data_IF_266991379559
#
_entry.id   IF_266991379559
#
_cell.length_a   1.000
_cell.length_b   1.000
_cell.length_c   1.000
_cell.angle_alpha   90.00
_cell.angle_beta   90.00
_cell.angle_gamma   90.00
#
_symmetry.space_group_name_H-M   'P 1'
#
loop_
_entity.id
_entity.type
_entity.pdbx_description
1 polymer ?
#
# COMPACT_ATOMS: atom_id res chain seq x y z
N UNK A 1 -7.75 -9.09 -7.19
CA UNK A 1 -9.23 -9.52 -7.24
C UNK A 1 -9.52 -10.96 -7.47
N UNK A 2 -10.22 -11.90 -6.45
CA UNK A 2 -10.50 -12.75 -6.05
C UNK A 2 -10.72 -13.74 -7.87
N UNK A 3 -10.42 -14.73 -7.82
CA UNK A 3 -11.11 -14.95 -8.57
C UNK A 3 -12.52 -15.77 -9.03
N UNK A 4 -12.88 -15.47 -10.41
CA UNK A 4 -14.60 -15.64 -10.60
C UNK A 4 -15.57 -14.51 -9.98
N UNK A 5 -14.57 -13.53 -9.00
CA UNK A 5 -15.73 -12.18 -8.68
C UNK A 5 -16.14 -11.48 -10.14
N UNK A 6 -17.33 -11.01 -9.89
CA UNK A 6 -17.65 -10.18 -10.95
C UNK A 6 -17.36 -8.83 -10.96
N UNK A 7 -16.82 -8.39 -12.04
CA UNK A 7 -16.40 -6.98 -11.99
C UNK A 7 -17.89 -6.23 -12.06
N UNK A 8 -18.31 -4.77 -12.12
CA UNK A 8 -19.30 -3.90 -12.31
C UNK A 8 -18.57 -2.91 -13.20
N UNK A 9 -19.48 -3.21 -14.90
CA UNK A 9 -19.17 -2.21 -15.73
C UNK A 9 -20.28 -0.74 -15.44
N UNK A 10 -19.81 0.22 -15.70
CA UNK A 10 -20.99 1.22 -15.73
C UNK A 10 -19.97 2.18 -17.15
N UNK A 11 -20.65 2.00 -18.16
CA UNK A 11 -20.41 2.14 -19.34
C UNK A 11 -20.56 2.96 -20.38
N UNK A 12 -20.26 4.06 -21.24
CA UNK A 12 -21.11 4.91 -22.15
C UNK A 12 -20.05 4.86 -23.43
N UNK A 13 -20.82 4.51 -24.19
CA UNK A 13 -19.69 4.62 -25.72
C UNK A 13 -20.59 5.74 -26.74
N UNK A 14 -19.51 6.10 -27.02
CA UNK A 14 -20.08 7.73 -28.26
C UNK A 14 -18.97 7.37 -29.25
N UNK A 15 -19.96 7.02 -30.55
CA UNK A 15 -19.18 7.25 -32.07
C UNK A 15 -18.74 8.70 -32.02
N UNK A 16 -17.64 9.09 -32.41
CA UNK A 16 -16.57 10.21 -32.99
C UNK A 16 -16.16 9.53 -34.00
N UNK A 17 -15.70 10.94 -34.37
CA UNK A 17 -14.79 10.85 -36.01
C UNK A 17 -13.37 9.72 -35.87
N UNK A 18 -13.10 9.51 -35.24
CA UNK A 18 -12.24 8.62 -35.44
C UNK A 18 -12.39 7.18 -34.60
N UNK A 19 -13.15 7.19 -34.17
CA UNK A 19 -13.71 5.65 -33.55
C UNK A 19 -14.85 5.85 -32.44
N UNK A 20 -14.57 4.74 -31.45
CA UNK A 20 -15.71 4.87 -30.85
C UNK A 20 -15.15 5.42 -29.25
N UNK A 21 -15.30 5.92 -28.10
CA UNK A 21 -14.76 6.63 -27.05
C UNK A 21 -15.79 5.97 -26.10
N UNK A 22 -15.12 5.18 -25.10
CA UNK A 22 -15.70 4.46 -24.38
C UNK A 22 -14.96 5.56 -23.00
N UNK A 23 -16.22 5.66 -21.98
CA UNK A 23 -15.82 6.31 -21.10
C UNK A 23 -16.91 5.85 -19.86
N UNK A 24 -16.09 5.78 -18.78
CA UNK A 24 -17.21 5.05 -17.53
C UNK A 24 -16.50 4.79 -16.34
N UNK A 25 -17.21 4.13 -15.74
CA UNK A 25 -16.31 3.38 -14.34
C UNK A 25 -16.64 1.98 -14.44
N UNK A 26 -15.48 1.35 -13.66
CA UNK A 26 -15.26 -0.39 -13.32
C UNK A 26 -15.23 -0.16 -11.73
N UNK A 27 -16.04 -1.22 -11.28
CA UNK A 27 -15.72 -1.56 -9.75
C UNK A 27 -15.59 -3.30 -9.55
N UNK A 28 -14.55 -3.19 -9.02
CA UNK A 28 -13.78 -4.81 -8.59
C UNK A 28 -13.57 -4.50 -7.01
N UNK A 29 -14.12 -5.89 -7.17
CA UNK A 29 -13.48 -6.85 -5.46
C UNK A 29 -12.12 -6.31 -5.41
N UNK A 30 -11.66 -6.49 -4.24
CA UNK A 30 -10.00 -6.88 -4.50
C UNK A 30 -10.16 -7.61 -2.47
N UNK A 31 -8.89 -8.54 -2.27
CA UNK A 31 -8.01 -9.14 -1.45
C UNK A 31 -6.57 -8.84 -1.49
N UNK A 32 -6.35 -8.72 -0.41
CA UNK A 32 -5.13 -8.68 0.33
C UNK A 32 -4.22 -8.43 1.75
N UNK A 33 -3.13 -8.25 1.90
CA UNK A 33 -3.35 -8.39 3.30
C UNK A 33 -2.54 -7.25 3.76
N UNK A 34 -3.09 -6.51 5.36
CA UNK A 34 -2.42 -5.64 5.81
C UNK A 34 -0.86 -5.37 5.51
N UNK A 35 -0.42 -3.88 5.17
CA UNK A 35 1.14 -4.53 5.16
C UNK A 35 1.76 -3.98 6.57
N UNK A 36 0.93 -3.69 7.57
CA UNK A 36 1.36 -3.89 9.06
C UNK A 36 1.53 -4.93 9.62
N UNK A 37 0.25 -5.63 9.45
CA UNK A 37 0.02 -6.46 10.76
C UNK A 37 -0.38 -7.89 9.74
N UNK A 38 -0.22 -8.27 8.53
CA UNK A 38 -0.69 -9.13 7.71
C UNK A 38 -2.08 -9.72 7.64
N UNK A 39 -2.94 -9.03 8.18
CA UNK A 39 -4.33 -9.70 8.38
C UNK A 39 -4.74 -9.81 7.10
N UNK A 40 -5.62 -10.40 6.68
CA UNK A 40 -6.39 -10.02 5.47
C UNK A 40 -7.65 -8.87 5.13
N UNK A 41 -7.60 -7.85 3.97
CA UNK A 41 -8.02 -7.01 3.78
C UNK A 41 -8.82 -6.55 2.84
N UNK A 42 -10.18 -7.26 2.54
CA UNK A 42 -11.18 -7.14 1.74
C UNK A 42 -11.61 -5.40 1.54
N UNK A 43 -11.86 -5.06 0.10
CA UNK A 43 -12.61 -3.71 -0.11
C UNK A 43 -12.96 -3.82 -1.47
N UNK A 44 -13.35 -2.41 -2.12
CA UNK A 44 -13.86 -2.29 -3.56
C UNK A 44 -13.21 -1.69 -4.09
N UNK A 45 -12.41 -1.41 -5.29
CA UNK A 45 -11.74 -0.67 -6.03
C UNK A 45 -12.89 0.31 -6.85
N UNK A 46 -13.07 1.36 -7.27
CA UNK A 46 -13.62 2.38 -8.66
C UNK A 46 -12.69 3.08 -9.36
N UNK A 47 -12.20 2.61 -10.04
CA UNK A 47 -11.48 2.87 -11.30
C UNK A 47 -12.34 3.99 -12.20
N UNK A 48 -12.06 4.94 -13.31
CA UNK A 48 -12.23 5.48 -14.41
C UNK A 48 -11.57 4.69 -15.15
N UNK A 49 -12.42 4.45 -16.42
CA UNK A 49 -12.07 4.46 -18.02
C UNK A 49 -12.23 5.45 -18.90
N UNK A 50 -11.03 5.60 -19.77
CA UNK A 50 -11.26 6.64 -20.92
C UNK A 50 -10.45 6.24 -21.87
N UNK A 51 -10.85 4.97 -22.66
CA UNK A 51 -10.76 4.96 -24.05
C UNK A 51 -10.87 5.33 -25.69
N UNK A 52 -10.27 5.53 -26.49
CA UNK A 52 -10.44 5.86 -27.45
C UNK A 52 -10.61 4.62 -28.73
N UNK A 53 -11.14 3.45 -29.09
CA UNK A 53 -11.12 2.37 -30.12
C UNK A 53 -10.94 3.38 -31.54
N UNK A 54 -10.25 3.20 -32.37
CA UNK A 54 -10.50 3.30 -33.48
C UNK A 54 -10.45 2.52 -34.78
N UNK A 55 -11.38 3.47 -35.88
CA UNK A 55 -11.96 2.91 -37.24
C UNK A 55 -10.61 2.23 -38.02
N UNK A 56 -11.19 0.88 -38.30
CA UNK A 56 -9.86 0.22 -39.14
C UNK A 56 -9.68 1.34 -40.60
N UNK A 57 -10.87 1.91 -40.46
CA UNK A 57 -10.33 3.08 -42.00
C UNK A 57 -9.19 3.87 -41.60
N UNK A 58 -9.66 4.22 -40.53
CA UNK A 58 -8.36 5.52 -39.68
C UNK A 58 -7.17 4.83 -39.57
N UNK A 59 -7.34 3.59 -39.19
CA UNK A 59 -5.80 3.43 -38.37
C UNK A 59 -4.53 3.31 -39.56
N UNK A 60 -4.76 3.65 -40.81
CA UNK A 60 -3.81 3.71 -42.02
C UNK A 60 -3.54 5.05 -42.10
N UNK A 61 -4.34 5.71 -41.09
CA UNK A 61 -3.51 7.60 -41.24
C UNK A 61 -2.75 7.59 -41.44
N UNK A 62 -1.62 8.53 -42.03
CA UNK A 62 -0.45 8.58 -42.19
C UNK A 62 -0.24 9.59 -41.01
N UNK A 63 -1.14 10.36 -40.02
CA UNK A 63 -1.02 11.17 -39.19
C UNK A 63 -1.24 10.60 -37.69
N UNK A 64 -1.44 8.97 -37.90
CA UNK A 64 -1.69 8.75 -36.31
C UNK A 64 -0.73 6.99 -36.59
N UNK A 65 0.17 8.26 -35.79
CA UNK A 65 1.42 6.91 -35.25
C UNK A 65 0.46 5.59 -34.61
N UNK A 66 0.00 4.64 -35.56
CA UNK A 66 0.52 3.50 -35.26
C UNK A 66 0.94 2.55 -33.90
N UNK A 67 0.74 3.06 -32.95
CA UNK A 67 1.13 2.00 -32.08
C UNK A 67 0.84 0.67 -31.78
N UNK A 68 1.45 -0.37 -32.01
CA UNK A 68 1.44 -1.92 -31.30
C UNK A 68 -0.01 -2.07 -30.68
N UNK A 69 -0.22 -1.27 -29.77
CA UNK A 69 -1.12 -1.49 -28.62
C UNK A 69 -2.41 -0.55 -28.51
N UNK A 70 -2.21 0.03 -29.69
CA UNK A 70 -4.11 0.77 -30.83
C UNK A 70 -4.54 0.10 -30.44
N UNK A 71 -6.31 0.01 -29.42
CA UNK A 71 -7.18 -0.12 -29.37
C UNK A 71 -8.07 -0.07 -30.54
N UNK A 72 -8.77 -1.30 -31.37
CA UNK A 72 -9.55 -0.93 -32.54
C UNK A 72 -10.61 -1.58 -32.33
N UNK A 73 -11.73 -1.01 -33.15
CA UNK A 73 -12.80 -1.97 -33.70
C UNK A 73 -12.85 -2.34 -34.36
N UNK A 74 -12.88 -3.94 -34.42
CA UNK A 74 -12.82 -5.53 -34.86
C UNK A 74 -14.46 -5.95 -35.28
N UNK A 75 -14.88 -5.67 -36.27
CA UNK A 75 -16.21 -6.39 -36.83
C UNK A 75 -17.43 -6.09 -36.49
N UNK A 76 -16.81 -4.64 -35.72
CA UNK A 76 -18.56 -4.04 -35.08
C UNK A 76 -18.04 -3.79 -33.48
N UNK A 77 -17.40 -4.86 -32.95
CA UNK A 77 -16.79 -5.37 -31.70
C UNK A 77 -15.88 -4.59 -31.18
N UNK A 78 -15.73 -4.39 -29.66
CA UNK A 78 -14.54 -3.67 -29.10
C UNK A 78 -14.03 -4.77 -27.77
N UNK A 79 -12.53 -4.57 -27.61
CA UNK A 79 -12.31 -5.57 -27.10
C UNK A 79 -11.99 -4.77 -25.42
N UNK A 80 -12.57 -4.66 -24.31
CA UNK A 80 -12.87 -4.51 -22.93
C UNK A 80 -11.69 -4.84 -21.59
N UNK A 81 -11.34 -5.72 -22.47
CA UNK A 81 -10.39 -6.79 -21.03
C UNK A 81 -9.07 -6.38 -20.79
N UNK A 82 -8.61 -5.69 -21.62
CA UNK A 82 -7.32 -4.78 -21.52
C UNK A 82 -7.91 -3.76 -20.52
N UNK A 83 -8.48 -2.56 -21.16
CA UNK A 83 -8.50 -1.30 -20.26
C UNK A 83 -9.32 -1.59 -19.04
N UNK A 84 -9.69 -2.44 -18.81
CA UNK A 84 -10.73 -2.59 -17.58
C UNK A 84 -9.59 -3.25 -16.85
N UNK A 85 -8.69 -4.48 -17.14
CA UNK A 85 -7.89 -5.08 -16.12
C UNK A 85 -6.68 -3.84 -15.59
N UNK A 86 -6.30 -2.89 -16.45
CA UNK A 86 -5.34 -1.82 -16.15
C UNK A 86 -5.98 -0.91 -15.38
N UNK A 87 -7.14 -0.40 -15.49
CA UNK A 87 -7.85 0.44 -14.84
C UNK A 87 -7.98 0.13 -13.49
N UNK A 88 -8.21 -1.48 -13.27
CA UNK A 88 -8.68 -1.77 -11.96
C UNK A 88 -7.36 -2.20 -11.42
N UNK A 89 -6.25 -2.53 -12.26
CA UNK A 89 -4.86 -2.61 -11.72
C UNK A 89 -4.49 -1.71 -10.97
N UNK A 90 -4.55 -0.91 -11.71
CA UNK A 90 -3.62 0.92 -11.12
C UNK A 90 -4.44 1.78 -10.15
N UNK A 91 -5.70 1.11 -9.76
CA UNK A 91 -6.75 1.66 -8.82
C UNK A 91 -6.48 1.22 -7.59
N UNK A 92 -5.39 -0.54 -7.70
CA UNK A 92 -5.78 -1.07 -6.33
C UNK A 92 -4.83 -0.65 -5.34
N UNK A 93 -5.08 -0.72 -4.24
CA UNK A 93 -4.37 -0.04 -3.16
C UNK A 93 -2.83 -0.47 -3.18
N UNK A 94 -2.07 0.25 -3.01
CA UNK A 94 -0.55 -0.42 -3.12
C UNK A 94 -0.15 -0.35 -1.82
N UNK A 95 -0.56 0.16 -0.39
CA UNK A 95 -0.51 -0.32 0.92
C UNK A 95 -1.64 -0.70 1.49
N UNK A 96 -2.42 -1.47 1.09
CA UNK A 96 -3.39 -1.96 2.01
C UNK A 96 -3.34 -1.92 3.72
N UNK A 97 -3.96 -1.19 4.32
CA UNK A 97 -4.30 -1.39 6.12
C UNK A 97 -5.89 -1.79 6.20
N UNK A 98 -5.65 -2.89 7.02
CA UNK A 98 -7.22 -3.27 8.03
C UNK A 98 -7.67 -1.70 8.64
N UNK A 99 -6.90 -0.85 9.28
CA UNK A 99 -7.22 -0.14 9.86
C UNK A 99 -6.27 1.18 9.76
N UNK A 100 -6.66 2.24 9.67
CA UNK A 100 -5.59 3.72 9.60
C UNK A 100 -4.81 3.69 11.19
N UNK A 101 -5.17 3.17 12.12
CA UNK A 101 -4.21 3.03 13.66
C UNK A 101 -3.54 1.69 13.22
N UNK A 102 -3.88 0.36 12.52
CA UNK A 102 -2.78 -0.32 12.89
C UNK A 102 -1.70 -0.49 13.26
N UNK A 103 -1.61 -0.73 14.47
CA UNK A 103 -0.26 -1.22 15.33
C UNK A 103 0.96 -2.16 14.61
N UNK A 104 0.85 -2.75 13.98
CA UNK A 104 1.17 -3.68 12.67
C UNK A 104 1.74 -4.60 14.09
N UNK A 105 3.00 -5.55 13.46
CA UNK A 105 3.90 -6.54 14.40
C UNK A 105 4.74 -5.78 14.29
N UNK A 106 5.19 -6.85 15.80
CA UNK A 106 6.56 -6.17 17.07
C UNK A 106 7.54 -6.81 15.82
N UNK A 107 8.69 -5.60 15.78
CA UNK A 107 10.00 -6.04 14.14
C UNK A 107 10.75 -6.58 15.21
N UNK A 108 10.75 -7.19 16.22
CA UNK A 108 11.58 -8.08 17.12
C UNK A 108 11.65 -9.44 17.11
N UNK A 109 10.05 -9.58 17.61
CA UNK A 109 9.30 -11.18 17.60
C UNK A 109 8.19 -11.74 16.71
N UNK A 110 7.99 -10.48 16.20
CA UNK A 110 6.83 -10.45 14.77
C UNK A 110 5.04 -10.76 15.68
N UNK A 111 5.10 -10.62 16.71
CA UNK A 111 4.13 -10.37 17.48
C UNK A 111 3.37 -9.01 17.41
N UNK A 112 1.73 -9.86 16.77
CA UNK A 112 0.50 -8.60 16.97
C UNK A 112 0.27 -7.77 17.64
N UNK A 113 0.95 -6.11 17.97
CA UNK A 113 1.01 -5.35 18.98
C UNK A 113 -0.87 -5.02 18.86
N UNK A 114 -1.60 -5.07 18.42
CA UNK A 114 -3.11 -5.22 18.37
C UNK A 114 -3.86 -6.31 19.71
N UNK A 115 -2.77 -7.21 19.78
CA UNK A 115 -3.17 -8.56 20.49
C UNK A 115 -2.86 -7.85 22.31
N UNK A 116 -2.14 -7.56 22.22
CA UNK A 116 -0.97 -6.78 23.35
C UNK A 116 0.24 -5.69 23.14
N UNK A 117 -0.69 -4.97 23.19
CA UNK A 117 -0.70 -3.07 23.60
C UNK A 117 0.41 -2.81 24.62
N UNK A 118 0.53 -3.71 25.43
CA UNK A 118 1.54 -3.26 26.40
C UNK A 118 3.13 -4.13 26.36
N UNK A 119 3.15 -4.57 24.73
CA UNK A 119 4.45 -5.67 24.17
C UNK A 119 5.27 -4.98 23.86
N UNK A 120 6.21 -5.04 24.76
CA UNK A 120 7.99 -4.05 24.72
C UNK A 120 9.34 -5.73 24.71
N UNK A 121 9.99 -4.95 24.17
CA UNK A 121 11.46 -5.78 24.44
C UNK A 121 12.59 -4.92 24.51
N UNK A 122 13.59 -5.78 26.17
CA UNK A 122 14.08 -4.48 26.42
C UNK A 122 15.48 -5.08 25.55
N UNK A 123 15.10 -4.03 24.10
CA UNK A 123 16.27 -4.62 23.26
C UNK A 123 17.27 -3.16 23.41
N UNK A 124 18.59 -3.24 24.17
CA UNK A 124 19.67 -2.75 23.94
C UNK A 124 20.19 -2.88 22.32
N UNK A 125 20.14 -1.91 21.93
CA UNK A 125 21.06 -1.46 20.24
C UNK A 125 22.53 -2.13 20.90
N UNK A 126 23.26 -3.23 19.96
CA UNK A 126 24.46 -3.57 20.40
C UNK A 126 25.29 -2.29 20.57
N UNK A 127 25.37 -1.71 19.42
CA UNK A 127 26.20 -0.53 19.21
C UNK A 127 26.20 0.31 20.19
N UNK A 128 25.55 0.43 20.94
CA UNK A 128 25.47 1.31 22.57
C UNK A 128 25.00 0.41 23.76
N UNK A 129 25.61 -0.55 23.50
CA UNK A 129 25.55 -1.51 25.00
C UNK A 129 26.57 -0.95 25.80
N UNK A 130 27.86 -0.98 25.16
CA UNK A 130 29.09 -0.09 25.85
C UNK A 130 28.67 1.22 27.08
N UNK A 131 27.42 2.25 26.39
CA UNK A 131 26.83 2.93 27.08
C UNK A 131 25.98 2.70 28.71
N UNK A 132 25.82 1.45 28.35
CA UNK A 132 24.52 0.97 30.02
C UNK A 132 25.88 1.08 30.76
N UNK A 133 26.65 0.19 30.79
CA UNK A 133 28.15 0.41 31.94
C UNK A 133 28.84 2.20 32.28
N UNK A 134 27.77 2.86 31.62
CA UNK A 134 28.08 4.50 32.23
C UNK A 134 27.12 5.02 33.17
N UNK A 135 25.78 4.47 33.05
CA UNK A 135 24.61 4.96 33.52
C UNK A 135 24.74 4.24 35.12
N UNK A 136 25.80 2.58 35.46
CA UNK A 136 25.96 2.03 36.45
C UNK A 136 26.67 2.57 37.82
N UNK A 137 27.50 3.51 36.76
CA UNK A 137 28.79 3.87 38.02
C UNK A 137 28.22 5.27 38.57
N UNK A 138 27.30 5.83 38.21
CA UNK A 138 27.07 7.09 39.10
C UNK A 138 26.25 6.86 40.23
N UNK A 139 25.85 6.18 40.50
CA UNK A 139 24.54 5.74 42.16
C UNK A 139 25.76 5.07 43.05
N UNK A 140 27.06 5.09 42.80
CA UNK A 140 28.05 4.02 44.05
C UNK A 140 28.64 5.43 44.84
N UNK A 141 28.75 7.13 44.47
CA UNK A 141 29.84 7.79 45.23
C UNK A 141 28.58 9.00 45.78
N UNK A 142 27.89 8.55 46.58
CA UNK A 142 27.38 9.30 48.08
C UNK A 142 27.12 8.36 48.87
N UNK A 143 28.40 8.48 50.09
CA UNK A 143 28.13 7.62 51.20
C UNK A 143 29.79 7.26 52.35
N UNK A 144 30.58 8.89 52.18
CA UNK A 144 31.48 8.64 53.17
C UNK A 144 31.63 9.99 53.39
N UNK A 145 31.02 10.54 54.30
CA UNK A 145 31.02 11.46 55.37
C UNK A 145 31.80 11.03 56.31
N UNK A 146 32.82 11.33 56.56
CA UNK A 146 33.87 10.87 58.18
C UNK A 146 33.61 11.94 59.04
N UNK A 147 33.07 11.92 59.87
CA UNK A 147 33.01 12.43 60.96
C UNK A 147 34.38 12.47 61.39
N UNK A 148 35.27 13.41 61.79
CA UNK A 148 36.37 14.18 62.35
C UNK A 148 35.84 14.27 64.36
N UNK A 149 37.02 13.78 65.24
CA UNK A 149 36.72 13.68 66.21
C UNK A 149 36.75 15.44 66.79
N UNK A 150 35.93 15.89 67.58
CA UNK A 150 36.57 16.98 68.27
C UNK A 150 37.19 16.56 69.49
N UNK A 151 38.39 17.20 69.82
CA UNK A 151 39.41 16.93 70.85
C UNK A 151 38.89 18.76 71.75
N UNK A 152 38.64 18.66 73.06
CA UNK A 152 38.27 19.89 73.73
C UNK A 152 39.33 20.02 74.54
N UNK A 153 40.09 21.20 75.00
CA UNK A 153 40.87 21.44 76.17
C UNK A 153 40.13 23.10 76.96
#
# INVERSE_FOLDING_TARGET
VPEGAGVELSLRLESVMEGVLVSGTVRAPYSGECVRCLEPVDGEVVAEVQELYVYPERADDPGIEADDEELRVEDDLIDLEQPVRDAVVLALPQSPVCRADCPGLCPDCGARLADDPDHAHETTDPRWAALAGLLTDDTNETGSHRAGPTEGS
#
